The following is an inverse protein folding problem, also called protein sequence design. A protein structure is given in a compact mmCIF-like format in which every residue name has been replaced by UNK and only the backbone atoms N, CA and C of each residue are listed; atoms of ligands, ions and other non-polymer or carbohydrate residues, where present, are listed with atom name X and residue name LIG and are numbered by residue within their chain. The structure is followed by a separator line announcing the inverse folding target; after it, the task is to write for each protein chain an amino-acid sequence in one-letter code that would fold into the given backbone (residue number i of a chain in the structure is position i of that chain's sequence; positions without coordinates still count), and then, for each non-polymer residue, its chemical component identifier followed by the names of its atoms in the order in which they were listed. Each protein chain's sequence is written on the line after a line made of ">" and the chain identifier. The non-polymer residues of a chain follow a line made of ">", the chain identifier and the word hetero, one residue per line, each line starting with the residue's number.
data_IF_444593808889
#
_entry.id   IF_444593808889
#
_cell.length_a   1.000
_cell.length_b   1.000
_cell.length_c   1.000
_cell.angle_alpha   90.00
_cell.angle_beta   90.00
_cell.angle_gamma   90.00
#
_symmetry.space_group_name_H-M   'P 1'
#
loop_
_entity.id
_entity.type
_entity.pdbx_description
1 polymer ?
#
# COMPACT_ATOMS: atom_id res chain seq x y z
N UNK A 1 -47.47 -7.80 -8.31
CA UNK A 1 -46.15 -7.27 -7.22
C UNK A 1 -45.66 -8.39 -6.89
N UNK A 2 -44.19 -8.27 -6.97
CA UNK A 2 -43.26 -8.87 -6.48
C UNK A 2 -42.05 -9.10 -7.13
N UNK A 3 -41.26 -8.13 -7.49
CA UNK A 3 -39.55 -8.29 -7.76
C UNK A 3 -38.60 -8.69 -7.20
N UNK A 4 -38.24 -9.82 -7.49
CA UNK A 4 -37.14 -10.48 -6.88
C UNK A 4 -35.66 -9.62 -6.96
N UNK A 5 -35.19 -9.29 -5.90
CA UNK A 5 -33.73 -8.98 -5.97
C UNK A 5 -32.70 -10.06 -5.86
N UNK A 6 -32.61 -10.39 -6.87
CA UNK A 6 -31.36 -10.96 -7.26
C UNK A 6 -29.58 -10.77 -6.45
N UNK A 7 -29.72 -10.12 -5.45
CA UNK A 7 -28.40 -9.56 -5.32
C UNK A 7 -27.11 -10.19 -5.78
N UNK A 8 -26.14 -9.30 -6.62
CA UNK A 8 -25.54 -9.37 -7.27
C UNK A 8 -23.88 -9.89 -6.72
N UNK A 9 -23.63 -10.91 -5.85
CA UNK A 9 -22.40 -11.25 -5.36
C UNK A 9 -21.01 -10.73 -5.91
N UNK A 10 -21.03 -9.36 -6.21
CA UNK A 10 -19.54 -9.15 -7.05
C UNK A 10 -18.23 -9.85 -6.70
N UNK A 11 -18.00 -11.37 -7.31
CA UNK A 11 -16.88 -11.73 -7.06
C UNK A 11 -16.05 -10.65 -8.18
N UNK A 12 -15.16 -10.35 -7.18
CA UNK A 12 -14.01 -9.63 -7.49
C UNK A 12 -13.67 -9.96 -8.84
N UNK A 13 -13.34 -9.88 -9.33
CA UNK A 13 -12.32 -10.26 -10.84
C UNK A 13 -10.73 -10.20 -10.80
N UNK A 14 -10.08 -11.06 -11.29
CA UNK A 14 -8.62 -11.15 -10.95
C UNK A 14 -8.16 -9.65 -11.93
N UNK A 15 -8.96 -9.48 -12.65
CA UNK A 15 -8.44 -7.78 -13.43
C UNK A 15 -8.46 -6.92 -12.34
N UNK A 16 -9.50 -7.03 -11.36
CA UNK A 16 -9.48 -5.52 -10.62
C UNK A 16 -8.41 -5.11 -9.89
N UNK A 17 -7.76 -5.86 -9.21
CA UNK A 17 -6.28 -5.43 -8.42
C UNK A 17 -4.76 -5.56 -9.27
N UNK A 18 -4.94 -5.56 -10.66
CA UNK A 18 -3.63 -5.93 -11.51
C UNK A 18 -2.72 -4.59 -11.20
N UNK A 19 -3.55 -3.75 -11.52
CA UNK A 19 -3.22 -2.04 -11.70
C UNK A 19 -2.12 -1.79 -10.32
N UNK A 20 -2.83 -2.35 -9.60
CA UNK A 20 -2.34 -2.11 -7.72
C UNK A 20 -1.06 -2.79 -7.42
N UNK A 21 -1.54 -4.04 -8.04
CA UNK A 21 -0.31 -5.31 -7.39
C UNK A 21 0.74 -4.62 -8.87
N UNK A 22 0.88 -4.10 -9.88
CA UNK A 22 1.66 -4.26 -10.46
C UNK A 22 2.47 -3.24 -10.08
N UNK A 23 1.53 -1.76 -9.69
CA UNK A 23 2.65 -0.86 -9.07
C UNK A 23 3.35 -0.93 -7.50
N UNK A 24 2.87 -1.63 -6.96
CA UNK A 24 3.30 -2.58 -5.76
C UNK A 24 4.56 -3.45 -5.91
N UNK A 25 4.39 -4.63 -7.21
CA UNK A 25 5.60 -5.05 -7.12
C UNK A 25 6.64 -4.05 -7.96
N UNK A 26 6.32 -3.43 -9.15
CA UNK A 26 7.12 -2.33 -9.34
C UNK A 26 7.95 -1.86 -8.56
N UNK A 27 7.56 -0.94 -7.67
CA UNK A 27 8.23 -0.38 -6.55
C UNK A 27 9.42 -1.57 -5.52
N UNK A 28 8.45 -2.44 -5.46
CA UNK A 28 10.06 -3.64 -4.45
C UNK A 28 10.72 -3.98 -5.27
N UNK A 29 10.62 -4.39 -6.76
CA UNK A 29 11.41 -4.66 -7.92
C UNK A 29 12.65 -3.43 -8.03
N UNK A 30 12.02 -1.96 -7.62
CA UNK A 30 12.99 -0.89 -7.61
C UNK A 30 14.05 -0.84 -6.62
N UNK A 31 13.68 -1.26 -5.75
CA UNK A 31 14.50 -1.07 -4.44
C UNK A 31 15.40 -2.33 -4.19
N UNK A 32 15.28 -3.49 -4.55
CA UNK A 32 15.96 -4.32 -5.01
C UNK A 32 17.19 -3.59 -6.28
N UNK A 33 16.95 -3.49 -7.39
CA UNK A 33 17.67 -2.84 -8.27
C UNK A 33 18.44 -1.77 -8.00
N UNK A 34 18.18 -0.70 -7.12
CA UNK A 34 18.78 0.28 -7.10
C UNK A 34 19.57 0.08 -5.72
N UNK A 35 19.75 -0.93 -4.86
CA UNK A 35 20.40 -1.14 -3.87
C UNK A 35 21.56 -2.56 -3.88
N UNK A 36 21.02 -3.44 -5.28
CA UNK A 36 21.54 -4.89 -5.18
C UNK A 36 22.32 -4.93 -6.80
N UNK A 37 22.97 -5.42 -7.07
CA UNK A 37 23.71 -6.67 -8.20
C UNK A 37 22.74 -7.55 -8.90
N UNK A 38 20.86 -6.95 -8.83
CA UNK A 38 20.15 -8.06 -9.08
C UNK A 38 20.05 -7.70 -10.86
N UNK A 39 19.72 -8.99 -11.30
CA UNK A 39 19.78 -8.75 -12.73
C UNK A 39 18.50 -8.38 -13.68
N UNK A 40 18.22 -7.36 -14.40
CA UNK A 40 16.96 -7.73 -15.22
C UNK A 40 16.26 -8.81 -15.17
N UNK A 41 16.88 -10.48 -15.74
CA UNK A 41 16.47 -11.22 -15.95
C UNK A 41 15.64 -11.71 -14.62
N UNK A 42 16.56 -11.62 -13.22
CA UNK A 42 16.09 -12.23 -11.93
C UNK A 42 15.14 -11.16 -11.62
N UNK A 43 15.10 -9.53 -11.81
CA UNK A 43 13.84 -8.66 -11.32
C UNK A 43 13.00 -9.16 -12.54
N UNK A 44 12.82 -9.73 -13.46
CA UNK A 44 11.26 -9.71 -14.77
C UNK A 44 11.20 -11.52 -13.76
N UNK A 45 11.61 -12.52 -13.42
CA UNK A 45 11.21 -13.70 -12.89
C UNK A 45 10.75 -13.30 -11.35
N UNK A 46 11.20 -12.55 -10.36
CA UNK A 46 10.88 -11.84 -9.31
C UNK A 46 9.37 -11.32 -9.40
N UNK A 47 9.72 -10.32 -10.04
CA UNK A 47 8.02 -9.50 -10.53
C UNK A 47 7.00 -10.36 -11.21
N UNK A 48 7.22 -11.50 -11.97
CA UNK A 48 6.15 -12.64 -11.96
C UNK A 48 5.52 -12.93 -10.99
N UNK A 49 6.61 -13.82 -10.15
CA UNK A 49 6.71 -14.67 -8.93
C UNK A 49 5.72 -13.89 -7.75
N UNK A 50 5.90 -12.45 -7.52
CA UNK A 50 5.57 -11.93 -6.42
C UNK A 50 4.04 -11.60 -6.84
N UNK A 51 3.66 -10.81 -8.26
CA UNK A 51 2.66 -11.10 -8.99
C UNK A 51 1.13 -11.89 -8.77
N UNK A 52 1.60 -13.10 -8.94
CA UNK A 52 1.18 -14.74 -9.29
C UNK A 52 0.62 -14.87 -7.47
N UNK A 53 1.95 -14.38 -6.92
CA UNK A 53 1.38 -14.76 -5.54
C UNK A 53 0.71 -13.79 -4.56
N UNK A 54 0.82 -12.56 -4.69
CA UNK A 54 -0.11 -11.70 -4.30
C UNK A 54 -1.66 -11.62 -4.76
N UNK A 55 -1.53 -12.13 -6.05
CA UNK A 55 -2.54 -12.38 -6.59
C UNK A 55 -3.43 -13.13 -6.21
N UNK A 56 -2.88 -14.13 -5.81
CA UNK A 56 -3.73 -15.42 -5.12
C UNK A 56 -3.98 -15.11 -3.33
N UNK A 57 -3.08 -14.42 -2.72
CA UNK A 57 -3.10 -13.96 -1.37
C UNK A 57 -4.60 -13.14 -1.31
N UNK A 58 -4.61 -12.35 -2.58
CA UNK A 58 -5.57 -11.14 -2.33
C UNK A 58 -6.78 -11.52 -2.81
N UNK A 59 -7.17 -12.53 -3.42
CA UNK A 59 -8.58 -13.63 -4.41
C UNK A 59 -9.63 -13.13 -3.60
N UNK A 60 -9.55 -13.18 -1.95
CA UNK A 60 -11.21 -13.08 -0.81
C UNK A 60 -10.98 -12.11 -0.08
N UNK A 61 -10.00 -11.68 -0.36
CA UNK A 61 -9.62 -10.35 0.41
C UNK A 61 -9.83 -8.90 -0.06
N UNK A 62 -10.18 -8.55 -1.26
CA UNK A 62 -10.39 -7.65 -2.33
C UNK A 62 -11.79 -7.14 -2.01
N UNK A 63 -12.04 -5.56 -1.76
CA UNK A 63 -13.29 -5.38 -1.94
C UNK A 63 -13.23 -3.72 -2.35
N UNK A 64 -13.36 -3.61 -3.85
CA UNK A 64 -13.72 -2.24 -4.39
C UNK A 64 -14.23 -1.54 -3.94
N UNK A 65 -15.56 -1.63 -3.40
CA UNK A 65 -16.74 -1.11 -2.70
C UNK A 65 -16.11 -0.67 -1.03
N UNK A 66 -15.28 -1.47 -0.78
CA UNK A 66 -14.87 -0.60 0.73
C UNK A 66 -13.31 -0.98 0.61
N UNK A 67 -12.74 0.10 0.16
CA UNK A 67 -11.09 -0.16 -0.18
C UNK A 67 -10.53 -0.76 0.77
N UNK A 68 -11.05 -0.16 2.17
CA UNK A 68 -9.59 -0.10 3.30
C UNK A 68 -10.37 -1.56 3.91
N UNK A 69 -11.08 -2.14 3.56
CA UNK A 69 -11.65 -3.28 4.14
C UNK A 69 -10.70 -4.24 4.33
N UNK A 70 -9.94 -5.07 4.90
CA UNK A 70 -8.97 -6.09 4.92
C UNK A 70 -7.58 -5.21 4.25
N UNK A 71 -7.56 -4.28 4.31
CA UNK A 71 -6.08 -3.55 4.16
C UNK A 71 -4.62 -3.96 4.95
N UNK A 72 -5.06 -4.28 6.10
CA UNK A 72 -3.92 -4.39 6.81
C UNK A 72 -4.00 -6.04 6.73
N UNK A 73 -4.68 -6.74 6.20
CA UNK A 73 -4.53 -7.94 5.54
C UNK A 73 -3.55 -8.09 4.40
N UNK A 74 -3.66 -7.07 3.80
CA UNK A 74 -2.65 -7.15 2.22
C UNK A 74 -1.70 -6.56 2.44
N UNK A 75 -1.56 -5.89 3.79
CA UNK A 75 -0.26 -4.51 3.67
C UNK A 75 0.75 -6.05 3.53
N UNK A 76 1.77 -5.55 2.88
CA UNK A 76 3.36 -5.77 3.00
C UNK A 76 4.17 -5.15 3.83
N UNK A 77 4.69 -5.57 5.03
CA UNK A 77 5.21 -5.26 6.33
C UNK A 77 6.36 -6.06 5.97
N UNK A 78 7.44 -5.18 5.98
CA UNK A 78 9.13 -5.47 6.64
C UNK A 78 9.50 -4.72 7.92
N UNK A 79 9.93 -5.24 8.70
CA UNK A 79 10.21 -4.90 9.93
C UNK A 79 11.75 -5.94 10.42
N UNK A 80 11.45 -5.92 11.93
CA UNK A 80 12.16 -6.70 12.56
C UNK A 80 11.98 -8.28 11.73
N UNK A 81 10.96 -8.43 10.80
CA UNK A 81 10.45 -9.73 10.12
C UNK A 81 10.07 -9.09 8.54
N UNK A 82 10.85 -10.29 7.76
CA UNK A 82 10.62 -10.08 6.26
C UNK A 82 9.27 -10.68 6.28
N UNK A 83 8.39 -9.98 5.31
CA UNK A 83 7.80 -10.75 4.02
C UNK A 83 7.80 -11.79 4.09
N UNK A 84 6.82 -12.83 4.13
CA UNK A 84 6.85 -14.41 3.92
C UNK A 84 6.87 -14.18 2.23
N UNK A 85 5.63 -13.35 1.43
CA UNK A 85 5.09 -13.54 0.23
C UNK A 85 6.67 -12.88 -0.81
N UNK A 86 7.23 -11.63 -0.40
CA UNK A 86 8.67 -11.23 -0.20
C UNK A 86 9.75 -12.18 -0.19
N UNK A 87 9.80 -12.91 0.78
CA UNK A 87 10.99 -13.78 0.75
C UNK A 87 10.72 -15.06 0.26
N UNK A 88 9.46 -15.58 -0.38
CA UNK A 88 9.12 -16.70 -1.03
C UNK A 88 9.64 -16.00 -2.33
N UNK A 89 8.95 -15.31 -2.77
CA UNK A 89 9.50 -14.58 -4.30
C UNK A 89 11.10 -14.17 -4.70
N UNK A 90 11.61 -14.12 -3.87
CA UNK A 90 12.90 -13.48 -4.30
C UNK A 90 13.91 -14.47 -3.76
N UNK A 91 13.58 -15.84 -2.90
CA UNK A 91 14.15 -17.15 -3.17
C UNK A 91 13.97 -18.18 -4.58
N UNK A 92 13.32 -17.91 -5.23
CA UNK A 92 13.18 -18.00 -6.74
C UNK A 92 14.72 -17.54 -7.41
N UNK A 93 14.95 -16.46 -7.18
CA UNK A 93 16.17 -15.74 -7.85
C UNK A 93 17.37 -16.17 -7.08
N UNK A 94 17.65 -16.72 -5.80
CA UNK A 94 18.25 -16.78 -5.67
C UNK A 94 18.84 -16.02 -4.39
N UNK A 95 18.16 -15.20 -3.94
CA UNK A 95 18.31 -14.17 -2.93
C UNK A 95 17.85 -14.93 -1.11
N UNK A 96 18.82 -14.42 -0.52
CA UNK A 96 18.31 -15.69 1.18
C UNK A 96 17.82 -14.31 1.22
N UNK A 97 17.34 -14.64 2.72
CA UNK A 97 16.60 -13.92 3.69
C UNK A 97 18.03 -12.70 4.32
N UNK A 98 19.22 -12.88 4.30
CA UNK A 98 20.47 -11.86 5.00
C UNK A 98 20.64 -10.59 3.96
N UNK A 99 20.50 -11.42 2.26
CA UNK A 99 20.84 -10.51 1.49
C UNK A 99 19.17 -9.10 1.66
N UNK A 100 18.22 -9.82 1.60
CA UNK A 100 16.97 -8.93 1.45
C UNK A 100 17.02 -7.73 2.63
N UNK A 101 17.63 -8.39 3.85
CA UNK A 101 17.16 -7.39 5.26
C UNK A 101 18.94 -6.40 4.62
N UNK A 102 19.68 -6.41 3.86
CA UNK A 102 20.37 -5.43 3.30
C UNK A 102 20.19 -4.65 2.20
N UNK A 103 19.15 -5.18 0.95
CA UNK A 103 18.59 -4.90 -0.04
C UNK A 103 17.46 -3.81 -0.12
N UNK A 104 16.45 -4.40 1.39
CA UNK A 104 15.20 -3.38 1.55
C UNK A 104 15.60 -2.50 2.63
N UNK A 105 14.40 -1.81 2.97
CA UNK A 105 14.61 -0.92 4.05
C UNK A 105 14.04 -1.93 5.57
N UNK A 106 14.62 -1.58 5.74
CA UNK A 106 14.53 -2.06 7.84
C UNK A 106 12.93 -2.27 8.28
N UNK A 107 12.35 -1.06 7.66
CA UNK A 107 11.46 -0.43 7.99
C UNK A 107 10.69 -0.06 7.34
N UNK A 108 9.38 -0.91 6.30
CA UNK A 108 8.64 -0.67 5.56
C UNK A 108 7.30 -1.07 5.24
N UNK A 109 6.01 -0.51 5.02
CA UNK A 109 4.65 -0.62 5.29
C UNK A 109 4.24 -0.19 4.20
N UNK A 110 3.61 -0.86 3.24
CA UNK A 110 3.20 -1.30 1.75
C UNK A 110 1.64 -1.32 2.11
N UNK A 111 0.69 -0.11 1.68
CA UNK A 111 -0.77 -0.63 1.40
C UNK A 111 -0.98 -0.82 0.28
N UNK A 112 -1.85 -2.13 -0.21
CA UNK A 112 -1.94 -2.34 -1.66
C UNK A 112 -3.76 -2.88 -1.56
N UNK A 113 -4.47 -1.77 -2.03
CA UNK A 113 -6.17 -1.43 -1.65
C UNK A 113 -6.41 -0.76 -3.11
N UNK A 114 -7.57 -1.51 -3.39
CA UNK A 114 -8.49 -0.83 -4.18
C UNK A 114 -7.95 0.65 -4.50
N UNK A 115 -8.07 1.13 -6.15
CA UNK A 115 -7.66 2.89 -6.01
C UNK A 115 -6.32 2.92 -5.55
N UNK A 116 -5.68 2.49 -4.78
CA UNK A 116 -4.38 3.28 -3.88
C UNK A 116 -3.56 2.19 -3.38
N UNK A 117 -1.72 2.84 -4.01
CA UNK A 117 -0.85 1.82 -2.98
C UNK A 117 -0.21 2.70 -2.53
N UNK A 118 -0.28 3.24 -1.67
CA UNK A 118 1.12 3.95 -0.63
C UNK A 118 1.87 3.46 0.02
N UNK A 119 3.10 4.21 0.84
CA UNK A 119 4.05 3.21 1.45
C UNK A 119 4.66 4.36 2.54
N UNK A 120 4.97 3.88 3.31
CA UNK A 120 5.84 4.57 4.78
C UNK A 120 7.51 3.74 4.67
N UNK A 121 8.73 4.31 4.98
CA UNK A 121 9.61 3.83 5.21
C UNK A 121 9.84 4.52 6.28
N UNK A 122 10.64 3.84 7.35
CA UNK A 122 10.32 4.35 8.84
C UNK A 122 9.17 4.47 9.62
N UNK A 123 9.34 4.12 11.29
CA UNK A 123 7.94 4.09 11.90
C UNK A 123 7.48 5.47 11.69
N UNK A 124 8.02 6.53 11.41
CA UNK A 124 8.03 8.17 11.81
C UNK A 124 8.15 8.62 10.00
N UNK A 125 8.09 7.74 9.66
CA UNK A 125 8.11 7.78 7.57
C UNK A 125 6.83 8.70 7.25
N UNK A 126 6.70 9.90 6.82
CA UNK A 126 5.36 10.27 5.76
C UNK A 126 4.98 9.03 5.10
N UNK A 127 3.67 9.21 4.75
CA UNK A 127 2.81 7.75 3.69
C UNK A 127 3.38 8.87 2.52
N UNK A 128 3.61 8.08 1.72
CA UNK A 128 3.69 8.27 -0.33
C UNK A 128 2.83 7.42 -0.90
N UNK A 129 2.34 8.33 -1.78
CA UNK A 129 1.15 7.52 -2.95
C UNK A 129 1.88 6.80 -4.19
N UNK A 130 1.97 5.87 -4.13
CA UNK A 130 2.40 5.06 -5.65
C UNK A 130 1.73 5.16 -6.59
N UNK A 131 0.33 4.85 -6.36
CA UNK A 131 -0.82 4.59 -7.36
C UNK A 131 -1.82 4.99 -6.66
N UNK A 132 -3.00 5.68 -7.72
CA UNK A 132 -4.20 6.46 -6.59
C UNK A 132 -4.79 6.57 -8.77
N UNK A 133 -5.83 5.84 -8.58
CA UNK A 133 -7.30 6.04 -9.77
C UNK A 133 -9.11 6.53 -9.00
N UNK A 134 -9.39 6.82 -10.01
CA UNK A 134 -10.61 7.51 -9.42
C UNK A 134 -11.38 6.76 -9.47
N UNK A 135 -11.82 6.37 -8.14
CA UNK A 135 -13.05 5.67 -8.29
C UNK A 135 -14.19 6.26 -8.80
N UNK A 136 -14.97 5.25 -9.96
CA UNK A 136 -15.87 5.60 -10.27
C UNK A 136 -17.58 5.44 -9.17
N UNK A 137 -17.37 6.93 -8.45
CA UNK A 137 -19.00 7.02 -7.90
C UNK A 137 -19.46 8.16 -8.35
N UNK A 138 -20.87 7.87 -8.29
CA UNK A 138 -21.38 9.32 -8.40
C UNK A 138 -21.58 9.76 -7.00
N UNK A 139 -20.98 10.85 -7.20
CA UNK A 139 -21.03 11.92 -6.10
C UNK A 139 -21.47 11.12 -4.63
N UNK A 140 -20.63 11.26 -3.82
CA UNK A 140 -21.17 11.35 -2.48
C UNK A 140 -19.46 12.10 -1.68
N UNK A 141 -19.86 13.56 -1.10
CA UNK A 141 -18.68 14.07 -0.41
C UNK A 141 -18.61 13.77 0.93
N UNK A 142 -17.49 13.28 0.88
CA UNK A 142 -16.17 13.08 2.30
C UNK A 142 -14.84 13.43 1.65
N UNK A 143 -14.21 15.01 2.41
CA UNK A 143 -13.43 16.46 2.19
C UNK A 143 -12.57 15.38 2.13
N UNK A 144 -11.52 15.61 0.81
CA UNK A 144 -9.67 15.83 1.30
C UNK A 144 -9.45 17.02 1.47
N UNK A 145 -9.21 17.05 2.52
CA UNK A 145 -8.32 18.25 2.99
C UNK A 145 -6.19 17.75 3.11
N UNK A 146 -6.01 18.12 1.28
CA UNK A 146 -4.87 18.12 1.37
C UNK A 146 -4.22 19.53 1.32
N UNK A 147 -3.07 19.93 2.16
CA UNK A 147 -2.41 20.79 2.94
C UNK A 147 -1.80 21.60 1.65
N UNK A 148 -2.25 21.53 0.41
CA UNK A 148 -1.92 22.54 0.08
C UNK A 148 -3.26 23.71 -0.51
N UNK A 149 -4.09 24.14 -0.18
CA UNK A 149 -4.80 25.34 -0.21
C UNK A 149 -4.68 25.88 0.82
N UNK A 150 -3.91 26.21 2.14
CA UNK A 150 -3.36 27.30 3.12
C UNK A 150 -2.76 28.49 3.15
N UNK A 151 -2.19 28.94 1.60
CA UNK A 151 -1.42 29.83 1.63
C UNK A 151 -2.21 31.41 1.25
N UNK A 152 -3.65 31.48 1.40
CA UNK A 152 -4.53 32.53 0.48
C UNK A 152 -5.24 32.75 1.55
N UNK A 153 -5.63 32.98 3.12
CA UNK A 153 -5.95 33.31 4.07
C UNK A 153 -5.52 34.05 5.38
N UNK A 154 -5.52 35.32 5.31
CA UNK A 154 -4.60 36.22 6.12
C UNK A 154 -5.48 35.77 7.42
N UNK A 155 -4.72 35.95 8.81
CA UNK A 155 -4.76 36.30 9.86
C UNK A 155 -6.35 36.10 11.05
N UNK A 156 -5.29 35.23 11.37
CA UNK A 156 -5.40 35.40 12.90
C UNK A 156 -5.26 34.40 13.85
N UNK A 157 -4.35 33.85 14.39
CA UNK A 157 -3.93 32.80 15.91
C UNK A 157 -4.47 33.09 16.84
N UNK A 158 -5.45 31.96 17.64
CA UNK A 158 -5.75 32.21 18.84
C UNK A 158 -4.59 31.22 20.09
N UNK A 159 -3.70 32.20 20.25
CA UNK A 159 -2.95 31.88 21.38
C UNK A 159 -3.57 30.69 22.42
N UNK A 160 -3.07 29.79 22.69
CA UNK A 160 -3.63 28.60 23.78
C UNK A 160 -2.19 28.34 24.89
N UNK A 161 -2.67 29.51 25.59
CA UNK A 161 -1.61 29.63 26.94
C UNK A 161 -2.11 28.00 27.98
N UNK A 162 -0.86 27.39 27.91
CA UNK A 162 -1.32 26.38 29.04
C UNK A 162 -0.27 26.73 30.47
N UNK A 163 -1.27 27.34 31.22
CA UNK A 163 -0.76 27.44 32.19
C UNK A 163 -0.46 25.70 33.46
N UNK A 164 0.91 25.93 33.89
CA UNK A 164 0.73 24.29 34.34
C UNK A 164 0.83 25.06 35.74
N UNK A 165 -0.41 24.58 36.94
CA UNK A 165 0.05 25.09 38.28
C UNK A 165 0.83 23.52 38.76
N UNK A 166 1.86 24.03 39.72
CA UNK A 166 2.18 22.85 40.57
C UNK A 166 1.91 23.19 41.77
N UNK A 167 1.28 22.15 42.53
CA UNK A 167 0.89 22.19 44.08
C UNK A 167 1.91 21.83 44.98
N UNK A 168 2.22 22.31 45.98
CA UNK A 168 3.55 22.00 46.91
C UNK A 168 2.86 21.36 47.59
#
# INVERSE_FOLDING_TARGET
>A
MSQRWSGVSSCSSRADMVPEIAAAVGFVSSLLRTRGCVSEHQLQVFSGALQEALTEHYKHHWFPEKPFKGSGYRCIRINHKMDPIISKAASQIGLNLQQLYQLLPSELTLWVDPYEVSYRIGEDGSICVLYEAAVATPVSSYGMLTCKNQMMLGRTSPSKNYMMTVSS
#
